data_IF_611731980489
#
_entry.id   IF_611731980489
#
_cell.length_a   1.000
_cell.length_b   1.000
_cell.length_c   1.000
_cell.angle_alpha   90.00
_cell.angle_beta   90.00
_cell.angle_gamma   90.00
#
_symmetry.space_group_name_H-M   'P 1'
#
loop_
_entity.id
_entity.type
_entity.pdbx_description
1 polymer ?
#
# COMPACT_ATOMS: atom_id res chain seq x y z
N UNK A 1 9.73 19.19 -17.02
CA UNK A 1 10.58 18.97 -15.43
C UNK A 1 9.47 18.82 -14.16
N UNK A 2 8.67 18.00 -14.10
CA UNK A 2 8.34 17.44 -12.75
C UNK A 2 9.37 17.53 -11.79
N UNK A 3 8.86 18.86 -10.83
CA UNK A 3 9.49 19.17 -9.47
C UNK A 3 9.60 17.91 -8.64
N UNK A 4 10.51 17.87 -8.36
CA UNK A 4 10.94 16.41 -7.41
C UNK A 4 9.85 16.56 -6.31
N UNK A 5 8.79 17.00 -6.13
CA UNK A 5 7.91 17.30 -4.68
C UNK A 5 7.40 15.89 -3.74
N UNK A 6 7.94 16.15 -2.79
CA UNK A 6 7.04 15.10 -1.77
C UNK A 6 5.63 15.02 -1.59
N UNK A 7 4.99 14.30 -1.80
CA UNK A 7 3.50 13.55 -1.90
C UNK A 7 3.22 13.01 -0.66
N UNK A 8 3.73 12.43 0.36
CA UNK A 8 3.45 12.05 1.55
C UNK A 8 5.26 12.35 2.54
N UNK A 9 4.94 13.11 3.73
CA UNK A 9 6.02 12.64 4.28
C UNK A 9 5.50 12.41 5.90
N UNK A 10 6.53 11.73 6.48
CA UNK A 10 6.68 11.34 8.34
C UNK A 10 7.73 11.72 8.51
N UNK A 11 7.20 12.30 9.44
CA UNK A 11 8.42 12.96 10.67
C UNK A 11 8.50 12.52 12.45
N UNK A 12 9.17 11.52 12.61
CA UNK A 12 9.56 11.21 13.91
C UNK A 12 8.31 10.58 14.64
N UNK A 13 7.96 9.59 13.26
CA UNK A 13 6.37 8.70 13.17
C UNK A 13 6.72 7.41 14.87
N UNK A 14 5.95 7.24 15.73
CA UNK A 14 6.03 6.00 16.56
C UNK A 14 4.55 5.78 17.03
N UNK A 15 4.83 4.43 17.62
CA UNK A 15 3.81 3.53 17.95
C UNK A 15 3.69 2.42 18.55
N UNK A 16 3.16 2.83 20.10
CA UNK A 16 3.25 2.30 21.66
C UNK A 16 1.61 1.29 21.66
N UNK A 17 2.06 0.32 21.66
CA UNK A 17 0.75 -0.72 22.08
C UNK A 17 0.87 -0.55 23.50
N UNK A 18 0.06 -0.38 24.40
CA UNK A 18 -0.22 -1.11 26.03
C UNK A 18 -1.04 -1.96 26.05
N UNK A 19 -0.91 -2.94 26.19
CA UNK A 19 -1.96 -4.17 26.56
C UNK A 19 -1.52 -4.71 28.42
N UNK A 20 -2.73 -4.00 29.15
CA UNK A 20 -2.42 -4.19 30.54
C UNK A 20 -1.66 -2.94 31.13
N UNK A 21 -0.73 -4.01 31.97
CA UNK A 21 0.66 -3.09 32.33
C UNK A 21 1.94 -3.32 31.39
N UNK A 22 1.51 -3.89 30.24
CA UNK A 22 3.19 -4.39 29.14
C UNK A 22 2.77 -3.19 28.01
N UNK A 23 3.66 -2.49 27.98
CA UNK A 23 4.03 -1.75 26.77
C UNK A 23 4.93 -2.07 25.71
N UNK A 24 4.50 -2.01 24.56
CA UNK A 24 5.30 -2.47 23.00
C UNK A 24 5.42 -1.44 22.57
N UNK A 25 6.74 -1.15 21.91
CA UNK A 25 6.93 -0.06 20.80
C UNK A 25 6.93 -0.91 19.61
N UNK A 26 6.18 -0.56 18.41
CA UNK A 26 6.13 -1.53 16.98
C UNK A 26 6.66 -0.55 16.35
N UNK A 27 6.57 1.18 16.44
CA UNK A 27 7.23 1.82 15.34
C UNK A 27 7.89 3.14 16.24
N UNK A 28 9.18 3.18 16.57
CA UNK A 28 10.28 4.18 17.17
C UNK A 28 11.03 5.17 16.21
N UNK A 29 10.28 6.27 16.29
CA UNK A 29 11.50 7.18 15.81
C UNK A 29 11.82 7.34 14.34
N UNK A 30 10.71 6.82 13.43
CA UNK A 30 10.73 6.94 12.17
C UNK A 30 10.63 8.01 11.16
N UNK A 31 11.35 8.45 10.44
CA UNK A 31 11.08 9.70 9.40
C UNK A 31 11.44 9.38 7.86
N UNK A 32 10.42 9.72 7.17
CA UNK A 32 10.63 9.36 5.57
C UNK A 32 10.10 10.25 4.50
N UNK A 33 10.53 10.21 3.06
CA UNK A 33 9.81 10.97 2.72
C UNK A 33 9.37 9.91 1.34
N UNK A 34 7.98 9.80 0.57
CA UNK A 34 7.69 9.69 -0.87
C UNK A 34 7.28 10.54 -1.85
N UNK A 35 8.04 10.66 -3.04
CA UNK A 35 8.33 11.38 -4.01
C UNK A 35 7.01 11.31 -5.07
N UNK A 36 6.58 12.40 -5.41
CA UNK A 36 5.24 12.14 -6.41
C UNK A 36 5.88 11.27 -7.88
N UNK A 37 5.03 10.16 -8.22
CA UNK A 37 5.37 9.57 -9.48
C UNK A 37 6.62 8.26 -8.63
N UNK A 38 7.32 8.39 -7.06
CA UNK A 38 8.13 7.20 -6.47
C UNK A 38 7.43 6.11 -6.38
N UNK A 39 8.35 4.95 -6.35
CA UNK A 39 8.04 3.72 -5.54
C UNK A 39 9.09 3.56 -4.55
N UNK A 40 8.68 3.86 -3.45
CA UNK A 40 8.98 3.43 -2.11
C UNK A 40 9.07 2.41 -1.73
N UNK A 41 10.05 1.45 -1.34
CA UNK A 41 9.86 -0.04 -0.60
C UNK A 41 10.17 0.14 0.78
N UNK A 42 8.87 -0.60 1.42
CA UNK A 42 9.43 -0.86 2.32
C UNK A 42 9.66 -2.24 3.00
N UNK A 43 11.72 -2.66 3.64
CA UNK A 43 11.29 -3.89 3.53
C UNK A 43 11.67 -5.09 5.25
N UNK A 44 11.76 -5.78 5.31
CA UNK A 44 12.57 -5.91 6.13
C UNK A 44 11.56 -7.90 7.02
N UNK A 45 11.85 -8.18 8.50
CA UNK A 45 11.43 -9.55 8.68
C UNK A 45 10.29 -9.06 9.22
N UNK A 46 9.62 -9.96 9.57
CA UNK A 46 7.78 -9.94 9.98
C UNK A 46 8.03 -9.77 11.48
N UNK A 47 7.07 -8.95 12.05
CA UNK A 47 7.25 -8.04 13.14
C UNK A 47 8.24 -6.40 13.06
N UNK A 48 8.61 -6.16 12.11
CA UNK A 48 9.73 -4.85 12.28
C UNK A 48 8.94 -3.69 12.24
N UNK A 49 7.67 -3.82 12.46
CA UNK A 49 6.84 -2.82 12.21
C UNK A 49 6.24 -1.64 10.75
N UNK A 50 6.71 -2.60 10.06
CA UNK A 50 6.35 -2.19 8.45
C UNK A 50 4.96 -1.96 8.57
N UNK A 51 3.91 -3.11 8.41
CA UNK A 51 2.44 -2.96 8.25
C UNK A 51 1.88 -1.60 9.42
N UNK A 52 2.64 -1.23 10.64
CA UNK A 52 2.02 -0.57 11.70
C UNK A 52 2.38 0.50 10.79
N UNK A 53 3.19 1.32 10.15
CA UNK A 53 3.34 1.99 9.12
C UNK A 53 2.34 2.24 8.11
N UNK A 54 1.92 1.52 7.50
CA UNK A 54 1.25 1.36 6.65
C UNK A 54 -0.48 1.73 7.15
N UNK A 55 -0.28 1.28 8.19
CA UNK A 55 -1.94 1.47 8.99
C UNK A 55 -1.61 2.93 9.56
N UNK A 56 -0.35 3.30 10.13
CA UNK A 56 -0.80 5.21 11.20
C UNK A 56 -1.04 5.51 9.60
N UNK A 57 -0.35 5.86 8.75
CA UNK A 57 -0.61 6.53 7.26
C UNK A 57 -1.58 6.65 6.70
N UNK A 58 -2.37 5.34 6.82
CA UNK A 58 -4.05 5.21 6.26
C UNK A 58 -4.73 5.49 7.22
N UNK A 59 -4.64 5.87 8.51
CA UNK A 59 -5.48 6.29 9.83
C UNK A 59 -6.33 5.34 10.55
N UNK A 60 -5.81 3.57 10.03
CA UNK A 60 -6.33 2.38 10.79
C UNK A 60 -5.88 2.46 12.17
N UNK A 61 -4.59 3.14 12.37
CA UNK A 61 -4.49 3.25 13.76
C UNK A 61 -3.37 4.22 14.22
N UNK A 62 -4.15 5.01 14.94
CA UNK A 62 -3.43 5.96 15.40
C UNK A 62 -2.07 6.40 15.97
N UNK A 63 -0.99 7.09 15.10
CA UNK A 63 0.09 7.51 15.90
C UNK A 63 0.15 7.58 17.18
N UNK A 64 1.29 7.22 18.43
CA UNK A 64 1.67 7.99 19.42
C UNK A 64 1.70 8.97 19.56
N UNK A 65 2.98 9.43 18.73
CA UNK A 65 3.79 10.77 18.23
C UNK A 65 4.10 10.97 17.05
N UNK A 66 5.05 11.77 16.56
CA UNK A 66 4.98 12.09 15.53
C UNK A 66 4.09 12.58 14.22
N UNK A 67 4.09 12.84 12.86
CA UNK A 67 3.41 13.65 12.31
C UNK A 67 3.55 13.38 10.63
N UNK A 68 2.88 13.19 9.99
CA UNK A 68 1.78 13.15 8.57
C UNK A 68 1.79 13.79 7.94
N UNK A 69 2.14 14.51 6.72
CA UNK A 69 1.90 15.25 5.67
C UNK A 69 1.74 14.21 4.43
N UNK A 70 0.18 14.75 3.64
CA UNK A 70 0.36 14.29 2.59
C UNK A 70 0.06 15.55 1.61
N UNK A 71 0.79 15.61 0.36
CA UNK A 71 0.67 17.43 -0.38
C UNK A 71 1.11 18.18 0.68
N UNK A 72 1.71 18.37 1.73
CA UNK A 72 2.44 19.65 2.63
C UNK A 72 1.14 19.79 3.35
N UNK A 73 0.18 19.19 3.75
CA UNK A 73 -1.23 18.97 4.77
C UNK A 73 -0.75 18.04 5.64
N UNK A 74 -1.05 18.56 6.99
CA UNK A 74 -0.17 17.69 7.87
C UNK A 74 -1.94 17.01 8.38
N UNK A 75 -1.78 15.60 8.35
CA UNK A 75 -2.86 14.93 8.06
C UNK A 75 -2.97 13.87 9.66
N UNK A 76 -1.99 13.88 10.12
CA UNK A 76 -1.66 12.66 11.33
C UNK A 76 -2.88 12.72 11.87
N UNK A 77 -3.76 13.27 12.53
CA UNK A 77 -4.89 13.15 13.23
C UNK A 77 -6.60 13.91 12.54
N UNK A 78 -6.34 13.82 11.35
CA UNK A 78 -7.17 13.89 10.46
C UNK A 78 -8.26 13.14 10.70
N UNK A 79 -10.13 14.12 10.96
CA UNK A 79 -11.41 13.39 11.04
C UNK A 79 -12.39 13.48 10.14
N UNK A 80 -13.52 12.79 10.07
CA UNK A 80 -15.13 13.57 9.18
C UNK A 80 -14.23 13.41 7.81
N UNK A 81 -14.99 14.72 7.59
CA UNK A 81 -14.64 15.32 6.63
C UNK A 81 -12.98 15.64 5.81
N UNK A 82 -12.28 15.74 6.64
CA UNK A 82 -10.64 15.59 5.94
C UNK A 82 -10.31 14.49 6.09
N UNK A 83 -10.50 13.08 6.78
CA UNK A 83 -10.42 12.16 6.26
C UNK A 83 -11.05 11.33 5.39
N UNK A 84 -12.23 11.85 4.45
CA UNK A 84 -12.88 11.76 3.46
C UNK A 84 -11.95 11.88 2.37
N UNK A 85 -11.21 13.23 2.29
CA UNK A 85 -10.82 14.05 1.16
C UNK A 85 -9.36 12.63 1.26
N UNK A 86 -8.32 12.59 2.67
CA UNK A 86 -7.64 12.00 2.20
C UNK A 86 -7.46 10.60 1.52
N UNK A 87 -9.04 9.70 1.89
CA UNK A 87 -9.34 8.75 1.39
C UNK A 87 -9.77 8.75 -0.03
N UNK A 88 -9.56 9.71 -0.76
CA UNK A 88 -9.50 10.10 -2.42
C UNK A 88 -8.22 9.72 -2.70
N UNK A 89 -7.11 10.73 -2.07
CA UNK A 89 -6.31 10.72 -2.31
C UNK A 89 -4.90 9.58 -2.68
N UNK A 90 -5.27 8.76 -0.95
CA UNK A 90 -4.51 7.59 -0.80
C UNK A 90 -5.71 6.36 -0.50
N UNK A 91 -5.09 5.89 -1.23
CA UNK A 91 -5.55 4.28 -0.64
C UNK A 91 -4.33 2.94 -0.60
N UNK A 92 -5.18 1.79 0.05
CA UNK A 92 -4.02 0.59 0.12
C UNK A 92 -4.64 -0.68 -0.22
N UNK A 93 -3.85 -1.78 -0.83
CA UNK A 93 -4.23 -2.70 -1.20
C UNK A 93 -3.80 -3.60 0.25
N UNK A 94 -4.28 -4.61 0.59
CA UNK A 94 -3.75 -5.37 1.72
C UNK A 94 -3.73 -6.53 1.51
N UNK A 95 -2.68 -7.11 2.30
CA UNK A 95 -2.13 -8.71 2.05
C UNK A 95 -3.43 -9.54 2.14
N UNK A 96 -4.75 -9.61 2.77
CA UNK A 96 -5.72 -10.70 2.16
C UNK A 96 -6.35 -10.02 1.56
N UNK A 97 -6.80 -10.08 0.41
CA UNK A 97 -8.05 -9.52 -0.80
C UNK A 97 -8.66 -9.71 0.08
N UNK A 98 -9.61 -10.67 0.15
CA UNK A 98 -10.91 -11.70 0.47
C UNK A 98 -11.61 -10.86 1.53
N UNK A 99 -10.65 -10.42 2.69
CA UNK A 99 -10.84 -9.92 3.80
C UNK A 99 -11.17 -8.98 3.93
N UNK A 100 -10.95 -7.73 2.57
CA UNK A 100 -11.01 -6.56 2.54
C UNK A 100 -12.31 -6.31 1.75
N UNK A 101 -13.21 -7.21 1.32
CA UNK A 101 -14.82 -7.31 0.58
C UNK A 101 -15.41 -7.92 1.68
N UNK A 102 -16.76 -7.17 1.92
CA UNK A 102 -17.82 -7.58 2.45
C UNK A 102 -17.96 -9.21 1.82
N UNK A 103 -17.98 -10.13 2.11
CA UNK A 103 -18.22 -11.02 1.86
C UNK A 103 -20.10 -11.99 1.23
N UNK A 104 -20.66 -10.86 1.93
CA UNK A 104 -22.01 -11.03 1.28
C UNK A 104 -22.34 -10.05 0.11
N UNK A 105 -21.48 -9.02 -0.52
CA UNK A 105 -21.58 -8.01 -1.25
C UNK A 105 -20.89 -8.49 -2.56
N UNK A 106 -21.06 -8.13 -3.56
CA UNK A 106 -20.69 -8.39 -4.85
C UNK A 106 -19.41 -8.14 -5.26
N UNK A 107 -18.42 -8.07 -5.62
CA UNK A 107 -16.90 -7.91 -6.13
C UNK A 107 -17.47 -6.25 -6.76
N UNK A 108 -18.26 -5.99 -7.42
CA UNK A 108 -18.90 -4.96 -7.92
C UNK A 108 -19.05 -4.03 -7.26
N UNK A 109 -20.12 -4.26 -5.91
CA UNK A 109 -20.59 -3.26 -5.29
C UNK A 109 -19.20 -2.94 -4.38
N UNK A 110 -18.23 -3.95 -3.77
CA UNK A 110 -17.05 -3.32 -2.85
C UNK A 110 -16.24 -2.22 -3.73
N UNK A 111 -16.24 -2.28 -5.14
CA UNK A 111 -15.32 -1.31 -6.33
C UNK A 111 -16.18 -0.35 -6.50
N UNK A 112 -17.85 -0.31 -6.32
CA UNK A 112 -18.45 1.10 -6.45
C UNK A 112 -18.73 1.33 -5.15
N UNK A 113 -18.17 1.09 -4.38
CA UNK A 113 -18.52 1.81 -2.80
C UNK A 113 -18.51 3.31 -3.01
N UNK A 114 -17.37 3.33 -3.01
CA UNK A 114 -16.87 4.93 -2.88
C UNK A 114 -17.18 5.97 -4.23
N UNK A 115 -17.51 5.59 -5.22
CA UNK A 115 -17.96 6.01 -6.24
C UNK A 115 -19.43 6.22 -5.69
N UNK A 116 -20.28 5.85 -5.19
CA UNK A 116 -21.73 5.85 -4.64
C UNK A 116 -21.56 6.58 -3.26
N UNK A 117 -20.66 6.97 -2.68
CA UNK A 117 -20.72 7.77 -1.43
C UNK A 117 -19.94 9.15 -1.85
N UNK A 118 -19.27 9.14 -3.07
CA UNK A 118 -19.08 10.20 -4.14
C UNK A 118 -20.38 10.90 -4.75
N UNK A 119 -21.40 10.17 -4.51
CA UNK A 119 -22.90 10.77 -5.49
C UNK A 119 -22.88 10.43 -6.83
N UNK A 120 -22.39 9.32 -7.16
CA UNK A 120 -21.92 8.91 -8.68
C UNK A 120 -23.34 8.08 -8.34
N UNK A 121 -24.15 8.02 -9.84
CA UNK A 121 -25.31 7.28 -10.04
C UNK A 121 -25.38 5.63 -10.12
N UNK A 122 -26.33 4.76 -9.75
CA UNK A 122 -25.61 3.74 -9.63
C UNK A 122 -25.14 2.92 -11.42
N UNK A 123 -26.11 3.79 -12.52
CA UNK A 123 -25.47 3.35 -14.04
C UNK A 123 -24.32 3.72 -14.41
N UNK A 124 -23.71 4.87 -14.16
CA UNK A 124 -22.11 5.23 -14.05
C UNK A 124 -21.33 4.48 -12.96
N UNK A 125 -21.42 4.45 -11.68
CA UNK A 125 -20.90 3.54 -11.22
C UNK A 125 -20.59 1.86 -12.15
N UNK A 126 -21.30 1.45 -12.41
CA UNK A 126 -21.84 0.16 -12.84
C UNK A 126 -20.53 0.07 -13.85
N UNK A 127 -20.57 0.88 -15.18
CA UNK A 127 -19.85 1.62 -16.00
C UNK A 127 -18.34 1.73 -15.59
N UNK A 128 -18.39 2.28 -14.74
CA UNK A 128 -16.57 2.65 -13.96
C UNK A 128 -16.58 1.61 -13.76
N UNK A 129 -17.17 0.82 -12.84
CA UNK A 129 -16.25 -0.57 -12.35
C UNK A 129 -16.08 -1.50 -13.59
N UNK A 130 -16.82 -2.11 -14.50
CA UNK A 130 -16.70 -2.67 -15.37
C UNK A 130 -15.16 -2.15 -16.16
N UNK A 131 -15.09 -0.89 -16.55
CA UNK A 131 -14.09 -0.31 -17.00
C UNK A 131 -12.59 -0.67 -15.97
N UNK A 132 -12.74 -0.37 -14.53
CA UNK A 132 -11.55 -0.72 -13.60
C UNK A 132 -10.95 -1.94 -13.38
N UNK A 133 -12.31 -3.11 -13.61
CA UNK A 133 -12.15 -4.57 -13.97
C UNK A 133 -11.34 -4.81 -14.75
N UNK A 134 -11.55 -4.28 -16.29
CA UNK A 134 -10.94 -4.32 -17.52
C UNK A 134 -9.49 -4.29 -17.43
N UNK A 135 -9.34 -2.73 -16.95
CA UNK A 135 -7.76 -1.94 -16.63
C UNK A 135 -6.93 -3.29 -15.33
N UNK A 136 -7.47 -4.20 -14.55
CA UNK A 136 -6.89 -4.64 -13.50
C UNK A 136 -7.09 -6.23 -14.04
N UNK A 137 -7.69 -6.54 -15.54
CA UNK A 137 -6.92 -7.77 -16.23
C UNK A 137 -8.11 -8.47 -16.03
N UNK A 138 -9.27 -8.57 -15.52
CA UNK A 138 -10.87 -8.93 -14.93
C UNK A 138 -11.78 -8.67 -16.16
N UNK A 139 -12.66 -9.49 -16.49
CA UNK A 139 -13.44 -9.20 -17.28
C UNK A 139 -14.84 -8.81 -16.78
N UNK A 140 -16.03 -7.50 -17.22
CA UNK A 140 -16.82 -7.22 -16.65
C UNK A 140 -17.98 -8.25 -15.75
N UNK A 141 -17.98 -9.28 -15.98
CA UNK A 141 -19.16 -10.22 -15.51
C UNK A 141 -18.26 -10.31 -13.76
N UNK A 142 -16.99 -10.27 -13.72
CA UNK A 142 -16.60 -10.53 -12.10
C UNK A 142 -17.18 -9.50 -11.33
N UNK A 143 -17.48 -8.30 -11.70
CA UNK A 143 -18.63 -7.25 -11.01
C UNK A 143 -19.88 -8.37 -10.26
N UNK A 144 -20.70 -9.48 -10.99
CA UNK A 144 -21.64 -9.86 -10.31
C UNK A 144 -21.54 -11.09 -9.38
N UNK A 145 -19.78 -11.51 -9.19
CA UNK A 145 -19.03 -12.29 -8.57
C UNK A 145 -19.01 -12.25 -7.14
N UNK A 146 -18.97 -12.59 -6.26
CA UNK A 146 -18.64 -13.15 -5.02
C UNK A 146 -17.54 -13.42 -4.87
N UNK A 147 -16.68 -12.83 -3.52
CA UNK A 147 -15.22 -12.74 -2.89
C UNK A 147 -15.15 -14.04 -3.03
N UNK A 148 -15.77 -14.77 -2.07
CA UNK A 148 -15.64 -16.29 -2.57
C UNK A 148 -15.89 -17.19 -3.71
N UNK A 149 -16.40 -16.67 -4.76
CA UNK A 149 -16.41 -17.29 -6.39
C UNK A 149 -14.88 -16.99 -6.74
N UNK A 150 -14.24 -16.33 -6.92
CA UNK A 150 -12.65 -16.27 -7.59
C UNK A 150 -11.55 -16.70 -6.57
N UNK A 151 -10.75 -16.64 -7.43
CA UNK A 151 -9.56 -17.26 -6.88
C UNK A 151 -8.45 -15.94 -6.02
N UNK A 152 -7.31 -16.51 -5.54
CA UNK A 152 -6.97 -14.88 -4.66
C UNK A 152 -6.30 -13.86 -5.62
N UNK A 153 -5.93 -14.56 -6.77
CA UNK A 153 -5.23 -13.64 -7.52
C UNK A 153 -6.52 -12.56 -8.26
N UNK A 154 -7.93 -13.30 -8.70
CA UNK A 154 -8.49 -12.30 -8.97
C UNK A 154 -9.18 -11.21 -8.05
N UNK A 155 -9.13 -11.66 -6.94
CA UNK A 155 -9.98 -10.81 -5.69
C UNK A 155 -8.57 -9.89 -5.72
N UNK A 156 -7.57 -10.68 -6.13
CA UNK A 156 -6.34 -9.10 -5.67
C UNK A 156 -6.34 -8.62 -6.51
N UNK A 157 -6.66 -8.66 -7.71
CA UNK A 157 -6.87 -7.78 -9.46
C UNK A 157 -8.53 -6.77 -8.63
N UNK A 158 -9.24 -7.47 -8.27
CA UNK A 158 -10.51 -6.49 -7.98
C UNK A 158 -10.45 -5.62 -6.51
N UNK A 159 -9.12 -5.72 -5.55
CA UNK A 159 -8.84 -5.34 -4.80
C UNK A 159 -8.11 -3.37 -5.05
N UNK A 160 -7.09 -4.34 -6.27
CA UNK A 160 -6.71 -3.31 -7.04
C UNK A 160 -7.49 -2.15 -7.92
N UNK A 161 -8.74 -3.20 -8.14
CA UNK A 161 -9.79 -1.80 -8.98
C UNK A 161 -10.28 -1.23 -8.19
N UNK A 162 -10.23 -1.54 -6.91
CA UNK A 162 -11.48 -0.86 -5.44
C UNK A 162 -10.67 0.13 -5.56
N UNK A 163 -9.20 0.02 -5.28
CA UNK A 163 -8.36 1.30 -4.45
C UNK A 163 -8.15 2.15 -6.02
N UNK A 164 -8.31 1.83 -7.18
CA UNK A 164 -8.66 3.05 -8.26
C UNK A 164 -9.72 3.60 -8.25
N UNK A 165 -10.59 2.96 -7.81
CA UNK A 165 -12.16 3.40 -8.32
C UNK A 165 -12.01 5.16 -7.86
N UNK A 166 -11.34 5.90 -6.59
CA UNK A 166 -11.20 7.23 -6.72
C UNK A 166 -10.06 8.26 -6.91
N UNK A 167 -9.26 7.58 -8.13
CA UNK A 167 -8.40 8.11 -8.58
C UNK A 167 -7.16 8.49 -7.88
N UNK A 168 -6.86 7.61 -7.06
CA UNK A 168 -5.78 8.05 -5.84
C UNK A 168 -4.58 8.63 -6.50
N UNK A 169 -3.72 9.57 -6.02
CA UNK A 169 -2.11 9.70 -6.13
C UNK A 169 -1.30 9.00 -5.10
N UNK A 170 -1.43 8.45 -4.05
CA UNK A 170 -0.14 7.53 -3.32
C UNK A 170 -1.52 5.68 -3.24
N UNK A 171 -0.86 4.85 -3.61
CA UNK A 171 -1.10 3.81 -3.32
C UNK A 171 -0.14 2.96 -2.60
N UNK A 172 -0.92 2.53 -0.87
CA UNK A 172 -0.30 1.51 -0.29
C UNK A 172 -0.34 0.18 -0.63
N UNK A 173 0.81 -0.77 -0.80
CA UNK A 173 0.52 -2.27 -1.20
C UNK A 173 1.34 -2.80 0.12
N UNK A 174 0.37 -3.54 0.93
CA UNK A 174 1.08 -4.15 2.09
C UNK A 174 0.73 -5.26 2.03
N UNK A 175 2.25 -5.81 1.14
CA UNK A 175 2.22 -7.23 1.04
C UNK A 175 1.12 -8.22 0.13
N UNK A 176 1.06 -7.01 -0.51
CA UNK A 176 -0.50 -7.11 -1.54
C UNK A 176 0.12 -8.45 -2.64
N UNK A 177 1.03 -9.18 -2.42
CA UNK A 177 1.60 -10.18 -3.31
C UNK A 177 1.97 -11.16 -2.54
N UNK A 178 1.99 -11.62 -1.24
CA UNK A 178 2.74 -12.42 -0.38
C UNK A 178 2.30 -13.77 -0.34
N UNK A 179 0.28 -13.71 -0.32
CA UNK A 179 -0.15 -15.42 -0.60
C UNK A 179 -0.65 -15.52 -1.86
N UNK A 180 0.32 -15.23 -2.47
CA UNK A 180 -0.02 -15.44 -4.05
C UNK A 180 1.29 -16.50 -4.87
N UNK A 181 0.60 -17.12 -5.61
CA UNK A 181 1.83 -18.07 -6.01
C UNK A 181 2.52 -17.29 -7.40
N UNK A 182 3.34 -17.91 -7.87
CA UNK A 182 4.83 -17.01 -8.07
C UNK A 182 4.64 -16.49 -9.35
N UNK A 183 3.75 -17.49 -10.69
CA UNK A 183 3.00 -16.63 -12.27
C UNK A 183 1.81 -15.81 -11.62
N UNK A 184 1.32 -15.69 -10.45
CA UNK A 184 -0.21 -14.88 -10.44
C UNK A 184 0.83 -13.29 -10.00
N UNK A 185 1.95 -13.70 -8.57
CA UNK A 185 2.43 -12.83 -8.15
C UNK A 185 3.28 -11.68 -9.65
N UNK A 186 3.74 -12.79 -10.38
CA UNK A 186 4.07 -11.77 -11.68
C UNK A 186 3.40 -11.24 -12.09
N UNK A 187 2.24 -11.32 -12.35
CA UNK A 187 0.59 -10.91 -13.13
C UNK A 187 0.54 -9.30 -12.89
N UNK A 188 0.52 -9.65 -11.45
CA UNK A 188 0.26 -8.45 -10.29
C UNK A 188 1.62 -7.06 -10.20
N UNK A 189 2.44 -7.70 -10.19
CA UNK A 189 3.81 -6.40 -10.33
C UNK A 189 3.72 -5.87 -11.87
N UNK A 190 3.45 -6.93 -12.77
CA UNK A 190 3.32 -6.15 -14.29
C UNK A 190 1.87 -5.12 -14.44
N UNK A 191 0.80 -5.76 -13.45
CA UNK A 191 -0.19 -4.54 -13.43
C UNK A 191 -0.17 -3.55 -12.72
N UNK A 192 0.78 -3.40 -11.39
CA UNK A 192 1.07 -2.25 -10.22
C UNK A 192 2.34 -1.31 -11.77
N UNK A 193 3.05 -2.14 -12.16
CA UNK A 193 4.04 -1.39 -13.54
C UNK A 193 3.23 -0.24 -14.37
N UNK A 194 2.82 -1.16 -14.75
CA UNK A 194 1.59 -0.34 -16.05
C UNK A 194 0.86 0.58 -15.42
N UNK A 195 0.28 0.51 -13.88
CA UNK A 195 -0.38 1.60 -13.31
C UNK A 195 0.57 2.69 -12.70
N UNK A 196 1.91 2.49 -12.52
CA UNK A 196 2.72 3.44 -12.65
C UNK A 196 3.28 4.27 -13.55
N UNK A 197 3.20 3.58 -14.61
CA UNK A 197 3.57 4.37 -15.89
C UNK A 197 2.26 5.42 -16.41
N UNK A 198 1.01 4.70 -16.20
CA UNK A 198 -0.37 5.62 -16.84
C UNK A 198 -0.77 6.68 -16.44
N UNK A 199 -0.56 6.21 -14.81
CA UNK A 199 -1.22 7.01 -13.61
C UNK A 199 -0.85 7.85 -13.10
N UNK A 200 1.05 8.10 -13.04
CA UNK A 200 1.54 9.36 -12.09
C UNK A 200 1.55 8.95 -10.74
N UNK A 201 1.24 7.55 -10.49
CA UNK A 201 0.84 6.93 -9.44
C UNK A 201 1.97 6.65 -8.04
N UNK A 202 1.92 7.02 -7.18
CA UNK A 202 3.21 7.41 -6.17
C UNK A 202 2.93 5.65 -5.43
N UNK A 203 4.07 5.17 -5.20
CA UNK A 203 3.80 3.94 -4.38
C UNK A 203 4.41 3.53 -2.97
N UNK A 204 3.88 3.43 -2.01
CA UNK A 204 4.54 2.82 -0.88
C UNK A 204 4.29 1.26 -0.71
N UNK A 205 5.32 0.65 -1.25
CA UNK A 205 5.44 -1.07 -1.72
C UNK A 205 6.18 -1.34 -0.09
N UNK A 206 5.05 -2.27 0.75
CA UNK A 206 5.81 -3.19 1.34
C UNK A 206 5.99 -4.78 1.42
N UNK A 207 7.02 -5.06 1.11
CA UNK A 207 7.25 -6.68 1.06
C UNK A 207 8.32 -7.00 1.53
N UNK A 208 8.33 -8.25 2.03
CA UNK A 208 9.67 -9.14 2.37
C UNK A 208 10.47 -9.55 1.01
N UNK A 209 9.99 -9.31 -0.30
CA UNK A 209 10.45 -10.24 -1.12
C UNK A 209 11.36 -9.13 -1.77
N UNK A 210 12.93 -9.21 -1.92
CA UNK A 210 14.10 -8.54 -2.47
C UNK A 210 14.18 -8.18 -3.59
N UNK A 211 13.83 -9.53 -4.50
CA UNK A 211 13.58 -9.41 -5.76
C UNK A 211 12.70 -8.92 -6.45
N UNK A 212 11.18 -8.86 -5.75
CA UNK A 212 10.12 -7.57 -6.02
C UNK A 212 10.56 -6.10 -5.58
N UNK A 213 11.28 -5.92 -4.86
CA UNK A 213 11.58 -4.91 -4.48
C UNK A 213 12.76 -4.50 -5.69
N UNK A 214 13.96 -4.78 -6.13
CA UNK A 214 14.83 -4.79 -7.29
C UNK A 214 13.91 -4.38 -8.60
N UNK A 215 12.73 -5.56 -8.66
CA UNK A 215 12.38 -4.55 -9.75
C UNK A 215 11.24 -3.66 -10.24
N UNK A 216 11.00 -3.35 -8.93
CA UNK A 216 9.70 -2.58 -8.96
C UNK A 216 10.23 -0.74 -8.07
N UNK A 217 10.92 -1.26 -7.07
CA UNK A 217 10.82 0.16 -6.01
C UNK A 217 12.06 1.01 -6.93
N UNK A 218 11.94 2.87 -6.97
CA UNK A 218 13.08 3.62 -7.16
C UNK A 218 13.99 3.24 -5.58
N UNK A 219 13.45 3.48 -4.50
CA UNK A 219 14.26 3.35 -3.22
C UNK A 219 13.66 2.35 -2.24
N UNK A 220 14.76 2.13 -1.54
CA UNK A 220 14.34 1.08 0.14
C UNK A 220 14.59 1.94 0.91
N UNK A 221 13.58 1.56 2.15
CA UNK A 221 13.91 1.57 3.86
C UNK A 221 13.76 -0.07 3.68
N UNK A 222 14.57 -0.12 5.05
CA UNK A 222 14.81 -1.21 5.87
C UNK A 222 14.35 -1.28 7.20
N UNK A 223 13.57 -1.69 7.61
CA UNK A 223 13.08 -1.66 8.98
C UNK A 223 13.27 -2.99 9.12
N UNK A 224 13.98 -2.24 11.05
CA UNK A 224 14.33 -3.41 11.70
C UNK A 224 14.17 -3.17 13.36
N UNK A 225 13.43 -4.00 14.28
CA UNK A 225 12.69 -3.23 15.25
C UNK A 225 11.81 -2.42 15.74
N UNK A 226 11.34 -1.78 14.84
CA UNK A 226 10.63 -0.39 14.69
C UNK A 226 11.64 0.95 13.91
N UNK A 227 12.90 0.30 13.75
CA UNK A 227 13.69 1.55 13.53
C UNK A 227 14.00 1.69 12.20
N UNK A 228 14.39 2.66 11.20
CA UNK A 228 15.15 2.37 9.84
C UNK A 228 16.70 2.22 10.33
N UNK A 229 16.71 0.94 9.30
CA UNK A 229 18.35 0.59 9.80
C UNK A 229 19.16 1.07 8.49
N UNK A 230 18.57 1.17 7.77
CA UNK A 230 19.24 1.47 6.06
C UNK A 230 18.60 2.37 5.34
N UNK A 231 18.79 3.61 4.38
CA UNK A 231 17.64 3.38 3.35
C UNK A 231 19.10 3.94 2.19
N UNK A 232 18.54 3.62 0.71
CA UNK A 232 18.88 3.64 -0.17
C UNK A 232 18.53 3.13 -1.70
N UNK A 233 19.00 2.99 -2.41
CA UNK A 233 18.59 2.26 -4.15
C UNK A 233 18.42 0.39 -3.42
N UNK A 234 17.74 0.31 -4.93
CA UNK A 234 18.18 -1.55 -4.18
C UNK A 234 19.21 -2.04 -4.30
N UNK A 235 19.98 -1.29 -5.49
CA UNK A 235 21.30 -2.39 -5.65
C UNK A 235 22.11 -1.76 -4.54
N UNK A 236 22.11 -0.49 -4.30
CA UNK A 236 22.86 -0.17 -3.05
C UNK A 236 22.73 -0.93 -1.76
N UNK A 237 21.46 -1.51 -1.62
CA UNK A 237 20.61 -2.32 -0.06
C UNK A 237 21.34 -3.56 -0.82
N UNK A 238 20.76 -4.19 -1.98
CA UNK A 238 21.15 -5.54 -2.31
C UNK A 238 22.78 -5.79 -2.49
N UNK A 239 23.29 -5.40 -2.99
CA UNK A 239 25.10 -5.47 -3.15
C UNK A 239 26.15 -4.86 -2.40
N UNK A 240 25.54 -3.57 -1.59
CA UNK A 240 26.47 -2.76 -0.92
C UNK A 240 25.92 -2.37 0.38
N UNK A 241 25.10 -3.87 1.17
CA UNK A 241 24.98 -3.43 2.37
C UNK A 241 25.66 -2.59 3.49
N UNK A 242 24.90 -1.46 4.03
CA UNK A 242 26.06 -0.88 4.92
C UNK A 242 25.77 -2.00 6.67
N UNK A 243 24.84 -2.43 6.74
CA UNK A 243 24.24 -2.47 7.97
C UNK A 243 24.29 -4.22 8.10
N UNK A 244 24.82 -5.23 9.27
CA UNK A 244 24.75 -6.07 9.61
C UNK A 244 23.73 -7.14 9.07
N UNK A 245 22.30 -6.13 9.90
CA UNK A 245 21.08 -6.55 9.85
C UNK A 245 20.68 -6.66 8.51
N UNK A 246 21.04 -5.33 7.69
CA UNK A 246 20.67 -5.48 6.41
C UNK A 246 21.13 -6.91 5.27
N UNK A 247 22.88 -7.13 6.02
CA UNK A 247 23.72 -8.28 5.15
C UNK A 247 23.11 -9.63 5.48
N UNK A 248 22.59 -9.73 6.60
CA UNK A 248 21.50 -10.86 7.20
C UNK A 248 20.14 -11.48 6.61
N UNK A 249 19.51 -10.19 6.02
CA UNK A 249 18.42 -9.99 6.06
C UNK A 249 18.36 -10.38 4.22
N UNK A 250 19.26 -9.68 3.29
CA UNK A 250 19.88 -10.54 2.60
C UNK A 250 20.10 -12.01 2.32
N UNK A 251 20.84 -12.62 2.67
CA UNK A 251 21.71 -13.85 2.89
C UNK A 251 20.42 -14.68 3.24
N UNK A 252 19.05 -14.49 4.15
CA UNK A 252 17.83 -15.20 4.32
C UNK A 252 16.81 -15.32 3.02
N UNK A 253 17.49 -14.55 2.13
CA UNK A 253 16.44 -14.22 1.26
C UNK A 253 16.62 -14.75 -0.18
N UNK A 254 18.16 -14.47 -0.95
CA UNK A 254 18.40 -15.33 -1.68
C UNK A 254 19.82 -16.11 -1.31
#
# INVERSE_FOLDING_TARGET
MTENKNILEVHHLKKSFTTGKKSFTAVDDISFSLKTGEVLGIVGESGSGKSTVAKMITHLTEPTAGEIFLMEKNITHARGKNLREIYREMQMVFQTPAESFDPRCTLGDGIGESLRNMGISKAETRNRVEKLLLTCGLTPEYADRYPHQVSGGECQRAAIARALAVEPRVLICDEATSALDVTVQKQIMELLQKLKKENQLSFLFICHDLALVQLFCDRVIVMHDGHVEEEGTPEEIIEHPKTEYTERLIRSVL
#
